data_IF_695292946107
#
_entry.id   IF_695292946107
#
_cell.length_a   1.000
_cell.length_b   1.000
_cell.length_c   1.000
_cell.angle_alpha   90.00
_cell.angle_beta   90.00
_cell.angle_gamma   90.00
#
_symmetry.space_group_name_H-M   'P 1'
#
loop_
_entity.id
_entity.type
_entity.pdbx_description
1 polymer ?
#
# COMPACT_ATOMS: atom_id res chain seq x y z
N UNK A 1 21.67 -21.65 4.46
CA UNK A 1 20.95 -20.64 3.85
C UNK A 1 19.87 -19.83 4.88
N UNK A 2 20.03 -18.20 5.13
CA UNK A 2 20.06 -17.53 5.47
C UNK A 2 18.44 -17.34 6.17
N UNK A 3 18.10 -17.58 7.56
CA UNK A 3 17.21 -17.36 8.29
C UNK A 3 16.48 -15.99 7.97
N UNK A 4 15.00 -16.29 8.40
CA UNK A 4 14.12 -15.06 8.39
C UNK A 4 15.25 -13.85 9.60
N UNK A 5 14.96 -14.65 10.53
CA UNK A 5 15.93 -13.59 11.82
C UNK A 5 17.07 -13.18 11.24
N UNK A 6 18.26 -13.56 10.36
CA UNK A 6 19.66 -13.55 10.41
C UNK A 6 18.87 -12.49 9.02
N UNK A 7 18.43 -12.29 8.39
CA UNK A 7 17.96 -11.11 7.35
C UNK A 7 17.33 -9.69 7.66
N UNK A 8 16.84 -10.10 8.96
CA UNK A 8 16.08 -9.11 9.97
C UNK A 8 17.56 -8.33 10.63
N UNK A 9 18.10 -9.13 10.56
CA UNK A 9 19.42 -8.69 11.80
C UNK A 9 20.42 -7.65 10.65
N UNK A 10 20.46 -7.94 9.31
CA UNK A 10 21.39 -7.95 8.60
C UNK A 10 20.38 -6.52 7.72
N UNK A 11 19.52 -6.06 7.93
CA UNK A 11 18.92 -5.21 7.15
C UNK A 11 18.20 -5.24 5.43
N UNK A 12 18.36 -6.98 5.45
CA UNK A 12 18.09 -7.23 4.16
C UNK A 12 16.95 -7.71 3.96
N UNK A 13 15.54 -7.21 5.01
CA UNK A 13 14.51 -7.31 4.95
C UNK A 13 13.28 -6.31 4.63
N UNK A 14 12.26 -6.32 3.48
CA UNK A 14 11.37 -5.25 3.13
C UNK A 14 10.12 -5.79 3.95
N UNK A 15 9.75 -5.41 4.90
CA UNK A 15 8.48 -5.23 5.42
C UNK A 15 7.42 -4.78 4.35
N UNK A 16 6.19 -5.76 3.91
CA UNK A 16 5.28 -5.45 2.70
C UNK A 16 4.37 -5.63 4.07
N UNK A 17 3.42 -4.25 4.27
CA UNK A 17 2.24 -4.59 5.17
C UNK A 17 1.07 -4.32 4.31
N UNK A 18 -0.11 -5.62 4.76
CA UNK A 18 -1.42 -5.67 4.28
C UNK A 18 -2.37 -4.67 5.21
N UNK A 19 -3.53 -5.21 4.75
CA UNK A 19 -5.02 -4.26 5.48
C UNK A 19 -5.25 -5.67 6.93
N UNK A 20 -5.06 -6.78 6.81
CA UNK A 20 -5.18 -7.68 7.86
C UNK A 20 -4.32 -7.43 8.90
N UNK A 21 -3.11 -6.37 8.56
CA UNK A 21 -3.20 -6.17 10.22
C UNK A 21 -4.04 -5.62 11.50
N UNK A 22 -4.99 -5.09 10.93
CA UNK A 22 -6.23 -4.45 11.92
C UNK A 22 -7.07 -5.76 11.52
N UNK A 23 -7.21 -6.48 11.12
CA UNK A 23 -8.06 -8.03 11.75
C UNK A 23 -8.81 -8.05 13.30
N UNK A 24 -7.41 -7.93 13.96
CA UNK A 24 -8.01 -8.12 15.28
C UNK A 24 -8.18 -6.57 16.03
N UNK A 25 -7.58 -5.62 15.74
CA UNK A 25 -8.09 -4.16 15.60
C UNK A 25 -9.38 -3.74 15.07
N UNK A 26 -10.20 -3.11 16.09
CA UNK A 26 -11.12 -2.23 15.69
C UNK A 26 -10.74 -0.82 15.75
N UNK A 27 -9.94 -0.42 14.39
CA UNK A 27 -10.18 0.93 13.79
C UNK A 27 -10.97 2.06 13.67
N UNK A 28 -10.95 3.24 13.78
CA UNK A 28 -12.17 4.15 13.15
C UNK A 28 -11.89 4.08 11.73
N UNK A 29 -11.37 3.90 11.16
CA UNK A 29 -11.36 3.75 9.85
C UNK A 29 -11.52 2.32 9.26
N UNK A 30 -11.88 2.15 7.77
CA UNK A 30 -12.29 0.68 7.16
C UNK A 30 -10.72 -0.18 7.85
N UNK A 31 -10.68 -1.11 8.15
CA UNK A 31 -9.77 -2.34 8.27
C UNK A 31 -9.04 -2.79 6.99
N UNK A 32 -10.53 -3.47 6.02
CA UNK A 32 -10.32 -4.33 4.71
C UNK A 32 -11.42 -3.51 3.67
N UNK A 33 -11.14 -4.11 2.65
CA UNK A 33 -11.79 -3.80 1.32
C UNK A 33 -13.31 -3.57 1.78
N UNK A 34 -13.64 -4.81 2.38
CA UNK A 34 -15.20 -4.92 2.81
C UNK A 34 -15.78 -3.72 3.52
N UNK A 35 -15.20 -3.64 4.22
CA UNK A 35 -15.81 -2.10 5.01
C UNK A 35 -15.21 -0.83 4.01
N UNK A 36 -14.71 -0.83 3.58
CA UNK A 36 -14.12 0.23 2.89
C UNK A 36 -15.15 0.45 1.51
N UNK A 37 -15.98 -1.18 0.98
CA UNK A 37 -16.71 -1.20 0.47
C UNK A 37 -18.09 -0.33 0.96
N UNK A 38 -18.27 -0.71 2.21
CA UNK A 38 -19.68 -0.37 3.04
C UNK A 38 -19.39 0.81 3.08
N UNK A 39 -18.59 1.75 3.43
CA UNK A 39 -18.19 3.09 3.84
C UNK A 39 -18.46 3.74 2.42
N UNK A 40 -17.81 3.05 1.14
CA UNK A 40 -18.05 4.11 0.07
C UNK A 40 -19.90 4.37 -0.83
N UNK A 41 -20.27 3.37 -0.25
CA UNK A 41 -21.85 2.78 -0.60
C UNK A 41 -22.58 2.89 0.37
N UNK A 42 -22.78 3.91 1.73
CA UNK A 42 -23.55 3.92 2.77
C UNK A 42 -24.58 4.85 2.44
N UNK A 43 -24.07 5.86 1.01
CA UNK A 43 -25.14 6.79 0.65
C UNK A 43 -25.21 6.93 -1.11
N UNK A 44 -24.33 6.04 -1.26
CA UNK A 44 -24.86 5.55 -3.12
C UNK A 44 -25.29 4.24 -3.26
N UNK A 45 -26.06 3.54 -3.69
CA UNK A 45 -26.55 2.10 -4.19
C UNK A 45 -25.70 2.04 -5.48
N UNK A 46 -25.10 0.97 -4.86
CA UNK A 46 -24.67 -0.15 -6.00
C UNK A 46 -25.39 -1.43 -6.39
N UNK A 47 -24.67 -1.73 -7.44
CA UNK A 47 -25.44 -3.55 -8.37
C UNK A 47 -25.26 -3.96 -7.05
N UNK A 48 -26.04 -5.09 -6.35
CA UNK A 48 -25.60 -6.55 -5.92
C UNK A 48 -24.49 -6.86 -6.11
N UNK A 49 -23.95 -6.90 -7.24
CA UNK A 49 -22.84 -7.68 -7.75
C UNK A 49 -21.72 -7.39 -7.47
N UNK A 50 -21.60 -6.03 -7.39
CA UNK A 50 -20.39 -5.53 -6.96
C UNK A 50 -20.43 -5.01 -5.74
N UNK A 51 -21.04 -4.96 -4.46
CA UNK A 51 -21.45 -4.93 -3.24
C UNK A 51 -20.11 -5.34 -2.34
N UNK A 52 -19.49 -6.06 -2.79
CA UNK A 52 -18.32 -7.00 -2.56
C UNK A 52 -16.81 -6.55 -3.17
N UNK A 53 -16.79 -5.75 -3.74
CA UNK A 53 -15.77 -5.85 -4.93
C UNK A 53 -15.33 -4.53 -5.02
N UNK A 54 -14.12 -3.94 -3.72
CA UNK A 54 -13.75 -2.53 -4.02
C UNK A 54 -13.64 -1.76 -5.67
N UNK A 55 -12.42 -2.36 -6.50
CA UNK A 55 -12.77 -1.87 -7.61
C UNK A 55 -13.83 -1.36 -8.07
N UNK A 56 -14.43 -2.20 -8.32
CA UNK A 56 -15.95 -2.17 -8.83
C UNK A 56 -16.43 -1.18 -8.41
N UNK A 57 -16.99 -0.84 -7.09
CA UNK A 57 -17.74 -0.07 -6.55
C UNK A 57 -17.28 0.98 -6.35
N UNK A 58 -16.21 1.00 -6.30
CA UNK A 58 -15.38 2.51 -6.79
C UNK A 58 -15.63 3.13 -7.82
N UNK A 59 -15.16 2.02 -9.07
CA UNK A 59 -15.69 2.44 -10.46
C UNK A 59 -17.17 2.71 -10.24
N UNK A 60 -17.57 2.38 -10.44
CA UNK A 60 -19.26 3.11 -10.37
C UNK A 60 -19.47 4.15 -9.87
N UNK A 61 -19.07 4.11 -8.40
CA UNK A 61 -19.03 5.75 -8.14
C UNK A 61 -18.40 6.56 -8.87
N UNK A 62 -17.41 6.29 -9.28
CA UNK A 62 -16.23 7.10 -10.31
C UNK A 62 -17.27 7.42 -11.56
N UNK A 63 -18.33 6.64 -11.96
CA UNK A 63 -18.81 6.99 -13.34
C UNK A 63 -20.20 7.45 -13.14
N UNK A 64 -20.62 7.08 -12.25
CA UNK A 64 -21.69 7.92 -11.87
C UNK A 64 -22.09 9.09 -11.25
N UNK A 65 -21.03 9.35 -10.19
CA UNK A 65 -20.90 10.49 -9.66
C UNK A 65 -19.52 11.22 -9.76
N UNK A 66 -18.59 11.55 -10.77
CA UNK A 66 -17.88 11.69 -11.26
C UNK A 66 -16.08 11.45 -9.70
N UNK A 67 -15.20 11.02 -10.66
CA UNK A 67 -13.88 10.95 -9.37
C UNK A 67 -13.80 12.01 -8.80
N UNK A 68 -13.89 13.11 -8.59
CA UNK A 68 -13.85 13.78 -7.53
C UNK A 68 -14.69 13.63 -6.13
N UNK A 69 -16.13 12.82 -6.37
CA UNK A 69 -17.15 12.72 -5.40
C UNK A 69 -16.37 11.01 -4.51
N UNK A 70 -15.23 10.18 -5.55
CA UNK A 70 -15.25 8.82 -5.15
C UNK A 70 -14.03 9.30 -4.31
N UNK A 71 -12.99 10.64 -4.40
CA UNK A 71 -11.58 11.00 -3.87
C UNK A 71 -12.33 11.52 -2.36
N UNK A 72 -13.71 12.00 -2.55
CA UNK A 72 -14.22 12.35 -1.36
C UNK A 72 -14.49 11.92 -0.08
N UNK A 73 -14.99 10.33 -0.84
CA UNK A 73 -16.03 9.53 -0.22
C UNK A 73 -14.44 8.86 0.60
N UNK A 74 -13.01 8.73 -0.03
CA UNK A 74 -12.33 7.97 0.55
C UNK A 74 -11.56 8.55 1.59
N UNK A 75 -11.04 9.96 1.23
CA UNK A 75 -10.68 11.26 2.39
C UNK A 75 -11.94 11.09 3.26
N UNK A 76 -13.43 11.24 3.49
CA UNK A 76 -14.25 10.72 4.68
C UNK A 76 -14.00 9.96 4.96
N UNK A 77 -13.17 8.63 4.68
CA UNK A 77 -13.50 7.14 4.99
C UNK A 77 -12.13 6.75 6.06
N UNK A 78 -11.49 7.76 5.30
CA UNK A 78 -9.58 7.62 6.31
C UNK A 78 -9.79 8.97 7.14
N UNK A 79 -10.94 9.71 7.67
CA UNK A 79 -10.74 11.30 7.51
C UNK A 79 -9.62 11.29 9.69
N UNK A 80 -10.28 10.38 10.53
CA UNK A 80 -9.25 9.95 11.48
C UNK A 80 -8.27 9.27 11.26
N UNK A 81 -7.20 10.12 11.85
CA UNK A 81 -5.88 9.41 11.89
C UNK A 81 -5.93 8.14 12.73
N UNK A 82 -4.91 7.42 12.28
CA UNK A 82 -5.03 6.32 12.85
C UNK A 82 -4.47 6.18 14.01
N UNK A 83 -4.34 5.41 14.96
CA UNK A 83 -3.49 4.86 16.09
C UNK A 83 -2.65 4.12 15.57
N UNK A 84 -1.30 3.96 15.60
CA UNK A 84 0.01 2.97 15.16
C UNK A 84 -0.98 2.03 15.78
N UNK A 85 -0.33 0.58 15.30
CA UNK A 85 -0.51 -0.74 16.20
C UNK A 85 0.79 -0.77 16.56
N UNK A 86 1.06 -1.62 17.68
CA UNK A 86 2.66 -1.91 18.66
C UNK A 86 3.66 -2.75 17.52
N UNK A 87 3.33 -3.29 16.13
CA UNK A 87 3.98 -3.69 15.19
C UNK A 87 4.75 -2.50 14.11
N UNK A 88 3.72 -1.26 14.12
CA UNK A 88 4.05 -0.58 13.33
C UNK A 88 5.16 0.44 14.05
N UNK A 89 4.75 0.44 15.34
CA UNK A 89 5.89 1.11 16.47
C UNK A 89 7.18 0.42 15.89
N UNK A 90 7.22 -0.95 16.54
CA UNK A 90 8.51 -1.70 16.33
C UNK A 90 9.09 -1.54 14.72
N UNK A 91 8.52 -1.81 13.48
CA UNK A 91 9.24 -1.74 12.55
C UNK A 91 9.20 -0.06 12.42
N UNK A 92 8.86 0.83 12.90
CA UNK A 92 9.21 1.87 12.74
C UNK A 92 10.64 2.26 13.68
N UNK A 93 10.54 1.95 14.64
CA UNK A 93 12.05 1.79 15.55
C UNK A 93 13.22 0.92 15.19
N UNK A 94 12.98 0.21 14.19
CA UNK A 94 13.99 -0.16 13.18
C UNK A 94 14.46 0.85 11.85
N UNK A 95 15.53 0.23 11.36
CA UNK A 95 16.14 0.81 10.14
C UNK A 95 15.88 0.40 8.60
N UNK A 96 14.47 -0.42 8.77
CA UNK A 96 14.06 -0.66 7.26
C UNK A 96 14.73 0.27 6.39
N UNK A 97 15.29 0.50 4.99
CA UNK A 97 15.70 1.03 3.77
C UNK A 97 14.45 1.44 2.94
N UNK A 98 13.45 0.31 3.00
CA UNK A 98 12.28 0.25 2.60
C UNK A 98 11.35 -0.46 3.49
N UNK A 99 10.47 0.39 3.04
CA UNK A 99 8.64 -0.14 3.98
C UNK A 99 8.00 0.07 3.01
N UNK A 100 6.96 -1.28 2.48
CA UNK A 100 5.83 -1.15 1.56
C UNK A 100 4.51 -1.36 2.31
N UNK A 101 3.97 -0.23 1.93
CA UNK A 101 2.44 -0.30 2.99
C UNK A 101 1.23 -0.21 1.74
N UNK A 102 0.82 -1.28 1.74
CA UNK A 102 -0.92 -1.70 0.64
C UNK A 102 -1.92 -1.30 1.17
N UNK A 103 -2.05 -0.47 2.56
CA UNK A 103 -3.32 -0.22 2.49
C UNK A 103 -3.05 1.83 2.58
N UNK A 104 -4.26 2.44 3.06
CA UNK A 104 -4.83 3.38 2.57
C UNK A 104 -4.63 4.87 4.15
N UNK A 105 -4.46 4.24 5.09
CA UNK A 105 -5.05 4.75 6.85
C UNK A 105 -3.89 5.72 6.92
N UNK A 106 -2.48 5.27 6.40
CA UNK A 106 -1.15 6.43 7.15
C UNK A 106 -0.82 6.08 8.49
N UNK A 107 -1.61 4.48 8.74
CA UNK A 107 -0.72 4.43 10.22
C UNK A 107 1.35 4.18 10.39
N UNK A 108 1.65 2.86 9.37
CA UNK A 108 2.57 3.06 9.05
C UNK A 108 3.69 4.50 9.24
N UNK A 109 2.96 6.11 8.13
CA UNK A 109 3.38 6.97 8.36
C UNK A 109 3.59 8.11 9.63
N UNK A 110 2.27 7.68 10.65
CA UNK A 110 2.15 8.08 11.46
C UNK A 110 3.19 7.42 12.70
N UNK A 111 3.64 6.13 12.44
CA UNK A 111 4.57 5.71 13.52
C UNK A 111 5.94 6.10 13.05
N UNK A 112 6.47 6.09 11.61
CA UNK A 112 7.44 6.70 11.55
C UNK A 112 7.67 8.81 11.87
N UNK A 113 6.65 9.23 11.86
CA UNK A 113 6.15 10.61 12.45
C UNK A 113 7.40 11.18 13.83
N UNK A 114 7.69 10.33 14.25
CA UNK A 114 8.89 10.84 15.56
C UNK A 114 10.28 10.83 15.07
N UNK A 115 10.37 10.60 13.61
CA UNK A 115 11.76 10.74 13.15
C UNK A 115 12.13 11.56 11.89
N UNK A 116 13.13 12.16 11.66
CA UNK A 116 12.94 13.18 10.39
C UNK A 116 13.86 12.06 9.14
N UNK A 117 14.47 11.27 9.53
CA UNK A 117 15.43 10.34 8.33
C UNK A 117 14.99 9.54 7.35
N UNK A 118 13.48 10.00 6.77
CA UNK A 118 12.38 9.31 6.28
C UNK A 118 11.65 10.07 5.20
N UNK A 119 11.03 9.22 4.36
CA UNK A 119 10.30 10.00 3.41
C UNK A 119 8.94 8.99 2.79
N UNK A 120 8.09 9.59 2.14
CA UNK A 120 7.35 8.66 1.57
C UNK A 120 6.59 8.78 -0.04
N UNK A 121 6.87 7.41 -0.95
CA UNK A 121 6.71 7.56 -2.20
C UNK A 121 4.83 6.99 -2.79
N UNK A 122 3.68 7.85 -2.72
CA UNK A 122 2.86 7.23 -3.19
C UNK A 122 2.37 7.20 -4.24
N UNK A 123 1.40 5.94 -4.98
CA UNK A 123 1.06 6.06 -6.34
C UNK A 123 -0.04 6.90 -6.28
N UNK A 124 -0.39 6.85 -7.76
CA UNK A 124 -1.30 8.22 -7.90
C UNK A 124 -2.25 7.38 -9.14
N UNK A 125 -3.36 7.98 -9.29
CA UNK A 125 -4.47 7.62 -10.05
C UNK A 125 -4.10 8.59 -11.32
N UNK A 126 -4.02 7.84 -12.80
CA UNK A 126 -4.02 8.72 -13.68
C UNK A 126 -5.35 9.42 -13.92
N UNK A 127 -6.32 9.21 -13.48
CA UNK A 127 -7.32 9.82 -13.92
C UNK A 127 -7.51 11.12 -13.25
N UNK A 128 -6.49 11.52 -12.19
CA UNK A 128 -6.25 13.00 -11.32
C UNK A 128 -5.01 13.19 -11.68
N UNK A 129 -3.70 12.51 -12.14
CA UNK A 129 -2.61 12.63 -12.26
C UNK A 129 -2.25 11.65 -13.63
N UNK A 130 -2.49 12.68 -14.91
CA UNK A 130 -2.01 12.17 -15.96
C UNK A 130 -0.12 12.47 -16.79
N UNK A 131 0.19 11.15 -17.01
CA UNK A 131 1.44 10.97 -17.42
C UNK A 131 2.83 10.68 -15.82
N UNK A 132 1.70 11.21 -14.56
CA UNK A 132 2.57 10.63 -13.59
C UNK A 132 2.03 9.79 -12.81
N UNK A 133 3.08 8.59 -12.81
CA UNK A 133 2.74 7.30 -11.55
C UNK A 133 3.01 7.43 -10.28
N UNK A 134 3.80 8.53 -9.87
CA UNK A 134 4.19 8.36 -8.14
C UNK A 134 4.56 10.01 -7.83
N UNK A 135 4.42 10.62 -6.29
CA UNK A 135 4.60 11.15 -5.93
C UNK A 135 5.11 11.29 -4.83
N UNK A 136 6.81 12.32 -4.32
CA UNK A 136 7.52 12.35 -3.20
C UNK A 136 6.68 13.09 -2.01
N UNK A 137 6.74 12.85 -0.81
CA UNK A 137 6.73 13.52 0.38
C UNK A 137 7.73 13.82 1.38
N UNK A 138 8.22 14.21 2.19
CA UNK A 138 9.17 14.16 3.12
C UNK A 138 8.87 13.89 4.49
N UNK A 139 9.59 13.78 5.39
CA UNK A 139 8.87 13.33 6.45
C UNK A 139 8.32 14.47 7.87
N UNK A 140 7.52 15.73 7.07
CA UNK A 140 7.01 16.81 7.27
C UNK A 140 6.12 16.63 6.67
N UNK A 141 5.98 15.96 5.66
CA UNK A 141 4.43 15.82 4.25
C UNK A 141 4.69 17.31 3.54
N UNK A 142 5.63 17.72 3.17
CA UNK A 142 6.05 18.00 1.87
C UNK A 142 6.15 17.53 1.21
N UNK A 143 5.73 18.04 -0.10
CA UNK A 143 5.36 17.25 -1.71
C UNK A 143 7.47 17.77 -2.05
N UNK A 144 8.29 17.17 -2.12
CA UNK A 144 9.73 16.78 -2.47
C UNK A 144 9.85 16.14 -4.21
N UNK A 145 11.29 16.17 -4.56
CA UNK A 145 11.20 16.06 -5.83
C UNK A 145 12.16 14.78 -5.81
N UNK A 146 12.22 13.24 -6.23
CA UNK A 146 12.60 12.04 -6.45
C UNK A 146 14.31 12.35 -6.11
N UNK A 147 15.13 13.13 -6.37
CA UNK A 147 16.37 13.61 -6.44
C UNK A 147 16.87 13.83 -4.48
N UNK A 148 15.51 14.19 -3.96
CA UNK A 148 15.49 14.48 -2.39
C UNK A 148 15.54 12.98 -1.91
N UNK A 149 14.55 11.95 -2.66
CA UNK A 149 14.73 10.84 -1.99
C UNK A 149 16.24 9.73 -1.02
N UNK A 150 17.50 10.08 -2.19
CA UNK A 150 18.47 9.44 -2.22
C UNK A 150 18.80 9.39 -0.69
N UNK A 151 18.60 10.33 -0.25
CA UNK A 151 19.37 10.90 0.95
C UNK A 151 18.84 10.18 2.35
N UNK A 152 17.43 9.52 2.02
CA UNK A 152 16.52 9.30 3.57
C UNK A 152 16.88 7.42 4.04
N UNK A 153 17.15 7.43 5.30
CA UNK A 153 17.44 6.26 6.03
C UNK A 153 16.32 5.36 5.36
N UNK A 154 14.97 5.63 5.15
CA UNK A 154 13.69 4.95 5.68
C UNK A 154 12.86 5.70 4.32
N UNK A 155 12.76 4.56 3.46
CA UNK A 155 11.88 5.09 2.01
C UNK A 155 10.20 4.15 2.60
N UNK A 156 9.39 5.03 3.00
CA UNK A 156 7.85 4.30 3.17
C UNK A 156 7.24 4.22 1.40
N UNK A 157 7.32 2.86 0.79
CA UNK A 157 6.84 3.07 -0.37
C UNK A 157 4.81 2.78 -0.49
N UNK A 158 4.02 3.82 -0.78
CA UNK A 158 2.26 3.46 -0.85
C UNK A 158 2.15 2.75 -2.32
N UNK A 159 1.79 1.97 -3.07
CA UNK A 159 1.85 1.50 -3.96
C UNK A 159 0.56 2.17 -4.38
N UNK A 160 -0.53 1.87 -3.39
CA UNK A 160 -2.00 2.15 -3.77
C UNK A 160 -2.47 4.36 -3.41
N UNK A 161 -1.42 4.50 -2.86
CA UNK A 161 -1.35 6.03 -2.30
C UNK A 161 -1.89 5.83 -0.75
N UNK A 162 -1.84 6.48 0.20
CA UNK A 162 -2.78 7.19 1.08
C UNK A 162 -3.26 8.28 1.52
N UNK A 163 -4.40 8.11 2.60
CA UNK A 163 -5.08 9.24 3.08
C UNK A 163 -4.20 10.73 3.30
N UNK A 164 -2.91 10.60 3.60
CA UNK A 164 -1.91 11.49 4.03
C UNK A 164 -0.30 11.17 3.49
N UNK A 165 -0.10 12.37 3.36
CA UNK A 165 -0.77 13.66 3.69
C UNK A 165 -1.69 14.57 2.89
N UNK A 166 -1.15 14.06 1.09
CA UNK A 166 -2.40 14.29 0.38
C UNK A 166 -3.24 13.57 -0.17
N UNK A 167 -3.92 12.63 0.31
CA UNK A 167 -4.71 11.84 -0.10
C UNK A 167 -4.91 11.51 -1.35
N UNK A 168 -3.89 10.94 -2.02
CA UNK A 168 -3.93 9.92 -2.81
C UNK A 168 -4.47 8.00 -3.32
N UNK A 169 -5.35 8.31 -4.00
CA UNK A 169 -5.95 7.27 -3.89
C UNK A 169 -5.95 6.43 -5.59
N UNK A 170 -5.23 4.76 -6.03
CA UNK A 170 -5.58 4.07 -6.56
C UNK A 170 -6.96 3.15 -5.82
N UNK A 171 -7.90 3.17 -6.53
CA UNK A 171 -8.95 2.34 -6.02
C UNK A 171 -9.96 1.34 -7.29
N UNK A 172 -10.43 2.63 -8.13
CA UNK A 172 -11.52 2.39 -9.10
C UNK A 172 -10.86 0.95 -10.08
N UNK A 173 -11.70 0.14 -10.73
CA UNK A 173 -10.78 -0.84 -11.89
C UNK A 173 -10.56 0.21 -13.02
N UNK A 174 -10.54 1.44 -13.70
CA UNK A 174 -9.62 2.11 -14.31
C UNK A 174 -8.20 2.41 -13.28
N UNK A 175 -8.19 2.84 -12.46
CA UNK A 175 -7.12 3.32 -11.80
C UNK A 175 -6.07 2.27 -12.17
N UNK A 176 -6.56 0.45 -12.11
CA UNK A 176 -5.91 -0.66 -11.58
C UNK A 176 -5.21 -1.14 -13.23
N UNK A 177 -6.27 -0.40 -13.64
CA UNK A 177 -6.50 -1.13 -15.46
C UNK A 177 -4.71 -0.30 -16.11
N UNK A 178 -4.97 0.71 -15.92
CA UNK A 178 -3.83 1.94 -16.27
C UNK A 178 -2.20 1.51 -15.98
N UNK A 179 -2.55 1.31 -14.47
CA UNK A 179 -1.33 0.41 -13.55
C UNK A 179 -0.70 -1.00 -14.43
N UNK A 180 -1.67 -1.58 -14.61
CA UNK A 180 -1.54 -2.87 -15.02
C UNK A 180 -0.72 -3.10 -16.33
N UNK A 181 -1.08 -1.78 -16.91
CA UNK A 181 -0.62 -2.16 -18.13
C UNK A 181 0.58 -1.65 -18.74
N UNK A 182 1.34 -0.89 -17.86
CA UNK A 182 2.81 -0.30 -17.95
C UNK A 182 3.77 -1.04 -16.46
N UNK A 183 3.24 -2.00 -15.61
CA UNK A 183 3.98 -2.33 -14.45
C UNK A 183 4.66 -3.37 -14.24
N UNK A 184 4.16 -4.24 -15.47
CA UNK A 184 5.37 -5.29 -15.86
C UNK A 184 6.59 -5.07 -16.47
N UNK A 185 7.08 -3.97 -16.97
CA UNK A 185 8.00 -2.89 -17.43
C UNK A 185 8.30 -2.10 -16.30
N UNK A 186 7.62 -1.99 -15.28
CA UNK A 186 7.68 -1.88 -13.76
C UNK A 186 7.90 -0.04 -13.75
N UNK A 187 7.01 0.51 -14.89
CA UNK A 187 7.50 2.08 -15.30
C UNK A 187 6.54 2.94 -13.80
N UNK A 188 5.64 2.41 -13.33
CA UNK A 188 4.86 2.83 -12.36
C UNK A 188 5.44 2.58 -10.65
N UNK A 189 6.51 1.77 -10.76
CA UNK A 189 7.49 1.54 -9.33
C UNK A 189 8.27 2.50 -9.23
N UNK A 190 9.09 3.24 -8.15
CA UNK A 190 9.80 4.16 -8.07
C UNK A 190 10.80 3.58 -8.50
N UNK A 191 12.23 4.39 -9.34
CA UNK A 191 13.51 4.22 -8.91
C UNK A 191 13.89 3.70 -7.95
N UNK A 192 13.96 4.49 -7.16
CA UNK A 192 14.59 3.94 -5.25
C UNK A 192 14.07 2.56 -4.94
N UNK A 193 12.86 2.27 -5.17
CA UNK A 193 12.49 1.24 -4.76
C UNK A 193 12.89 -0.04 -5.50
N UNK A 194 13.15 0.34 -6.45
CA UNK A 194 13.56 -0.75 -7.38
C UNK A 194 14.92 -1.22 -6.71
N UNK A 195 15.91 0.12 -6.62
CA UNK A 195 17.01 0.32 -6.22
C UNK A 195 17.14 -0.81 -5.13
N UNK A 196 16.86 -0.33 -3.86
CA UNK A 196 16.99 -0.63 -2.73
C UNK A 196 16.40 -1.96 -2.42
N UNK A 197 15.35 -2.40 -3.24
CA UNK A 197 15.04 -3.85 -3.05
C UNK A 197 15.65 -5.08 -3.70
N UNK A 198 16.70 -4.57 -4.43
CA UNK A 198 17.78 -5.65 -5.23
C UNK A 198 18.50 -5.82 -4.25
N UNK A 199 18.01 -7.69 -4.35
CA UNK A 199 18.94 -8.63 -3.42
C UNK A 199 18.27 -9.03 -2.09
N UNK A 200 17.25 -8.17 -1.64
CA UNK A 200 16.23 -7.88 -0.63
C UNK A 200 14.99 -8.89 -0.79
N UNK A 201 14.72 -9.62 0.81
CA UNK A 201 13.81 -10.45 1.11
C UNK A 201 12.62 -9.29 1.41
N UNK A 202 11.51 -9.95 1.27
CA UNK A 202 10.18 -9.41 1.52
C UNK A 202 9.77 -10.36 2.96
N UNK A 203 8.84 -9.13 3.57
CA UNK A 203 7.99 -9.82 4.70
C UNK A 203 7.00 -9.27 4.72
N UNK A 204 5.98 -10.43 4.36
CA UNK A 204 4.68 -10.01 4.14
C UNK A 204 3.88 -10.36 4.97
N UNK A 205 3.18 -9.05 5.73
CA UNK A 205 2.83 -9.08 7.50
C UNK A 205 0.71 -8.21 7.01
N UNK A 206 -0.02 -8.98 7.38
CA UNK A 206 -1.21 -8.83 7.28
C UNK A 206 -1.56 -8.64 5.60
N UNK A 207 -1.25 -9.44 5.12
CA UNK A 207 -1.49 -10.17 3.22
C UNK A 207 -2.26 -10.75 3.33
N UNK A 208 -3.21 -11.33 2.94
CA UNK A 208 -4.16 -12.56 2.73
C UNK A 208 -4.22 -12.98 1.11
N UNK A 209 -3.24 -11.95 0.10
CA UNK A 209 -3.45 -12.09 -1.46
C UNK A 209 -4.76 -12.81 -2.02
N UNK A 210 -6.07 -12.45 -1.58
CA UNK A 210 -7.25 -13.36 -1.55
C UNK A 210 -7.36 -12.35 -2.93
N UNK A 211 -7.26 -11.64 -3.76
CA UNK A 211 -7.64 -11.24 -4.45
C UNK A 211 -6.48 -10.95 -5.80
N UNK A 212 -6.58 -11.51 -7.17
CA UNK A 212 -5.74 -11.11 -8.36
C UNK A 212 -4.72 -10.43 -8.24
N UNK A 213 -5.25 -8.42 -8.06
CA UNK A 213 -4.86 -7.32 -7.98
C UNK A 213 -3.85 -7.63 -6.88
N UNK A 214 -3.79 -7.95 -5.58
CA UNK A 214 -2.81 -8.04 -4.27
C UNK A 214 -1.87 -9.17 -5.08
N UNK A 215 -2.14 -9.86 -5.45
CA UNK A 215 -1.18 -10.90 -5.93
C UNK A 215 -0.17 -10.01 -6.88
N UNK A 216 -0.73 -9.23 -8.38
CA UNK A 216 0.03 -9.04 -8.89
C UNK A 216 0.88 -7.64 -9.10
N UNK A 217 0.28 -6.84 -7.59
CA UNK A 217 1.53 -5.60 -7.43
C UNK A 217 2.58 -6.24 -6.27
N UNK A 218 2.25 -7.74 -5.82
CA UNK A 218 2.66 -8.09 -4.83
C UNK A 218 3.99 -8.96 -5.54
N UNK A 219 4.07 -9.56 -7.03
CA UNK A 219 4.98 -10.02 -7.56
C UNK A 219 5.72 -8.93 -8.10
N UNK A 220 4.69 -7.81 -8.75
CA UNK A 220 5.66 -6.93 -9.63
C UNK A 220 6.85 -5.72 -8.67
N UNK A 221 6.55 -5.63 -7.78
CA UNK A 221 7.08 -5.28 -6.48
C UNK A 221 8.12 -5.88 -5.79
N UNK A 222 7.59 -7.28 -5.63
CA UNK A 222 9.47 -8.31 -5.21
C UNK A 222 10.07 -8.42 -6.80
N UNK A 223 9.46 -8.11 -8.27
CA UNK A 223 10.36 -8.38 -9.38
C UNK A 223 11.80 -8.11 -9.10
N UNK A 224 12.97 -8.84 -9.33
CA UNK A 224 14.11 -8.47 -9.31
C UNK A 224 14.86 -8.68 -7.71
N UNK A 225 13.87 -8.82 -6.81
CA UNK A 225 14.40 -8.91 -5.46
C UNK A 225 15.37 -9.81 -4.85
N UNK A 226 15.20 -11.00 -4.08
CA UNK A 226 15.65 -11.99 -3.29
C UNK A 226 14.80 -13.12 -3.97
N UNK A 227 15.29 -14.55 -4.22
CA UNK A 227 14.40 -15.66 -4.82
C UNK A 227 13.77 -15.92 -3.87
N UNK A 228 13.91 -15.57 -2.33
CA UNK A 228 13.06 -15.72 -0.88
C UNK A 228 12.46 -15.00 -0.31
N UNK A 229 11.57 -15.09 -0.16
CA UNK A 229 10.57 -14.22 0.82
C UNK A 229 9.52 -14.93 1.84
N UNK A 230 9.28 -14.42 2.65
CA UNK A 230 8.42 -14.86 3.61
C UNK A 230 7.29 -13.82 4.12
N UNK A 231 6.26 -15.27 4.68
CA UNK A 231 4.67 -14.49 4.96
C UNK A 231 4.32 -15.02 6.51
N UNK A 232 3.80 -14.17 6.72
CA UNK A 232 3.03 -14.34 8.04
C UNK A 232 1.71 -14.33 7.99
N UNK A 233 0.80 -15.52 7.61
CA UNK A 233 -0.81 -15.25 7.38
C UNK A 233 -0.98 -16.07 8.48
N UNK A 234 -2.06 -15.57 9.06
CA UNK A 234 -3.17 -16.45 10.01
C UNK A 234 -3.84 -17.12 10.14
N UNK A 235 -4.33 -18.41 10.37
CA UNK A 235 -5.26 -19.59 9.67
C UNK A 235 -4.99 -20.36 8.53
N UNK A 236 -6.26 -21.43 7.79
CA UNK A 236 -5.30 -22.23 6.94
C UNK A 236 -5.09 -21.04 5.21
N UNK A 237 -4.10 -21.33 4.48
CA UNK A 237 -3.97 -20.71 3.64
C UNK A 237 -4.99 -21.24 2.28
N UNK A 238 -5.71 -20.46 1.78
CA UNK A 238 -6.08 -20.98 -0.02
C UNK A 238 -5.12 -21.54 -0.60
N UNK A 239 -5.67 -22.12 -1.60
CA UNK A 239 -5.57 -22.42 -2.74
C UNK A 239 -4.79 -21.34 -3.27
N UNK A 240 -4.74 -20.19 -3.54
CA UNK A 240 -4.70 -18.96 -3.82
C UNK A 240 -3.43 -18.23 -3.10
N UNK A 241 -3.27 -18.58 -1.76
CA UNK A 241 -2.03 -18.60 -0.78
C UNK A 241 -1.32 -19.14 -1.26
N UNK A 242 -1.23 -20.47 -1.33
CA UNK A 242 -0.38 -21.76 -1.45
C UNK A 242 0.38 -21.48 -3.03
N UNK A 243 -0.20 -20.87 -3.92
CA UNK A 243 0.25 -20.59 -5.47
C UNK A 243 1.28 -19.42 -5.59
N UNK A 244 0.98 -18.34 -4.48
CA UNK A 244 1.74 -17.11 -4.21
C UNK A 244 2.92 -17.45 -3.66
N UNK A 245 3.15 -18.09 -2.20
CA UNK A 245 4.27 -18.24 -1.80
C UNK A 245 4.69 -19.31 -2.22
#
# INVERSE_FOLDING_TARGET
MMTVLEKLKRGDLVPYLGPGLWQDAKPAHPANALDLVGKLTEKTSVPFKIRKTLSAAAQYIENFKHRKTLSALMQSAFATPPSPLALHEWIASQSFPLIVDAWYDGAMQQALSAREDWGQVQGLSQAEHHGVWVRYYDASGKRCEPAEAGDWRTLLYSPLGSARPAANFVVSDSDYVEILTEIDIQTPIPEEVRNIRAGKSFLFLGCRFCNQLERIFARQIIKRSSDRHWAVIEGELSRNEQRFL
#
